data_IF_525675898258
#
_entry.id   IF_525675898258
#
_cell.length_a   1.000
_cell.length_b   1.000
_cell.length_c   1.000
_cell.angle_alpha   90.00
_cell.angle_beta   90.00
_cell.angle_gamma   90.00
#
_symmetry.space_group_name_H-M   'P 1'
#
loop_
_entity.id
_entity.type
_entity.pdbx_description
1 polymer ?
#
# COMPACT_ATOMS: atom_id res chain seq x y z
N UNK A 1 2.86 -24.09 -10.37
CA UNK A 1 2.11 -22.80 -9.53
C UNK A 1 2.17 -23.23 -8.36
N UNK A 2 3.03 -22.67 -7.85
CA UNK A 2 3.10 -22.37 -6.18
C UNK A 2 4.20 -21.26 -5.98
N UNK A 3 3.44 -20.33 -5.41
CA UNK A 3 4.31 -18.85 -4.98
C UNK A 3 4.56 -19.42 -3.70
N UNK A 4 6.31 -19.74 -3.32
CA UNK A 4 6.51 -19.42 -1.90
C UNK A 4 7.30 -18.27 -1.53
N UNK A 5 6.54 -17.51 -0.59
CA UNK A 5 7.17 -16.06 -0.27
C UNK A 5 7.67 -16.26 0.87
N UNK A 6 9.39 -15.40 0.41
CA UNK A 6 10.17 -15.53 1.78
C UNK A 6 10.91 -13.77 1.39
N UNK A 7 10.79 -12.98 2.95
CA UNK A 7 10.96 -11.62 2.61
C UNK A 7 12.57 -11.86 3.60
N UNK A 8 13.88 -11.48 3.33
CA UNK A 8 14.69 -11.44 3.63
C UNK A 8 15.52 -10.15 3.45
N UNK A 9 15.80 -8.96 4.45
CA UNK A 9 17.01 -8.41 4.67
C UNK A 9 16.67 -6.95 5.04
N UNK A 10 16.76 -6.56 6.63
CA UNK A 10 17.48 -5.87 7.48
C UNK A 10 18.15 -3.85 6.79
N UNK A 11 17.97 -3.37 7.40
CA UNK A 11 18.82 -1.74 8.02
C UNK A 11 18.71 -1.09 6.86
N UNK A 12 18.34 0.12 7.04
CA UNK A 12 17.98 1.58 6.24
C UNK A 12 17.02 1.28 5.48
N UNK A 13 15.85 1.90 5.23
CA UNK A 13 15.13 2.54 4.23
C UNK A 13 14.73 1.73 3.25
N UNK A 14 13.19 1.11 3.39
CA UNK A 14 12.26 1.29 2.03
C UNK A 14 13.02 -0.62 1.21
N UNK A 15 11.56 -1.41 1.95
CA UNK A 15 11.22 -3.14 1.06
C UNK A 15 10.01 -2.79 0.48
N UNK A 16 10.04 -2.67 -1.15
CA UNK A 16 8.46 -2.90 -1.48
C UNK A 16 8.88 -4.44 -2.47
N UNK A 17 8.34 -5.27 -1.71
CA UNK A 17 8.39 -6.42 -2.46
C UNK A 17 7.19 -6.69 -3.48
N UNK A 18 7.46 -6.67 -4.63
CA UNK A 18 6.54 -6.91 -5.96
C UNK A 18 7.28 -7.69 -6.68
N UNK A 19 6.60 -9.67 -6.68
CA UNK A 19 7.67 -10.45 -7.45
C UNK A 19 6.55 -10.66 -8.61
N UNK A 20 6.45 -10.14 -9.97
CA UNK A 20 5.73 -10.62 -11.26
C UNK A 20 6.57 -11.89 -11.60
N UNK A 21 6.17 -12.94 -12.16
CA UNK A 21 7.02 -13.78 -12.99
C UNK A 21 6.29 -13.87 -14.50
N UNK A 22 7.41 -13.13 -15.19
CA UNK A 22 7.35 -13.53 -16.28
C UNK A 22 8.46 -14.48 -16.84
N UNK A 23 8.46 -15.22 -17.19
CA UNK A 23 8.79 -16.16 -18.37
C UNK A 23 10.64 -16.02 -18.79
N UNK A 24 11.20 -16.32 -17.61
CA UNK A 24 13.06 -15.97 -17.86
C UNK A 24 13.56 -15.66 -16.93
N UNK A 25 13.50 -14.47 -16.25
CA UNK A 25 14.42 -13.74 -15.27
C UNK A 25 13.47 -13.02 -14.79
N UNK A 26 14.13 -12.49 -12.85
CA UNK A 26 13.27 -11.47 -11.94
C UNK A 26 14.15 -10.28 -12.42
N UNK A 27 13.28 -9.28 -13.27
CA UNK A 27 13.71 -7.81 -13.91
C UNK A 27 13.55 -6.92 -12.63
N UNK A 28 14.34 -6.75 -11.79
CA UNK A 28 13.74 -5.86 -10.53
C UNK A 28 14.15 -4.50 -11.38
N UNK A 29 12.78 -3.71 -11.50
CA UNK A 29 12.61 -2.81 -11.85
C UNK A 29 13.09 -1.87 -10.46
N UNK A 30 14.14 -1.65 -10.63
CA UNK A 30 14.12 0.34 -9.12
C UNK A 30 13.98 1.35 -10.06
N UNK A 31 12.15 1.80 -9.75
CA UNK A 31 11.80 2.79 -9.81
C UNK A 31 12.83 3.96 -9.09
N UNK A 32 13.41 4.88 -10.00
CA UNK A 32 14.05 5.74 -9.64
C UNK A 32 13.71 6.74 -8.20
N UNK A 33 14.47 7.71 -7.55
CA UNK A 33 14.08 8.44 -6.75
C UNK A 33 12.86 9.51 -6.78
N UNK A 34 11.70 9.54 -6.97
CA UNK A 34 11.08 10.05 -7.28
C UNK A 34 11.08 11.24 -5.79
N UNK A 35 12.07 13.07 -6.31
CA UNK A 35 12.06 13.76 -5.23
C UNK A 35 10.77 14.16 -4.98
N UNK A 36 10.39 14.74 -3.61
CA UNK A 36 9.68 15.14 -3.23
C UNK A 36 8.57 15.48 -2.37
N UNK A 37 7.36 14.49 -3.14
CA UNK A 37 6.25 14.11 -3.01
C UNK A 37 5.92 13.15 -1.83
N UNK A 38 5.17 13.27 -0.95
CA UNK A 38 4.68 12.60 -0.14
C UNK A 38 3.25 12.00 -1.04
N UNK A 39 3.34 10.88 -2.04
CA UNK A 39 1.98 11.01 -2.75
C UNK A 39 2.05 9.34 -2.10
N UNK A 40 0.80 8.92 -1.87
CA UNK A 40 0.57 8.11 -1.90
C UNK A 40 -0.12 6.90 -3.15
N UNK A 41 0.67 5.87 -3.33
CA UNK A 41 0.78 4.73 -4.42
C UNK A 41 -0.25 3.54 -4.09
N UNK A 42 -1.09 3.48 -4.68
CA UNK A 42 -1.98 2.24 -4.54
C UNK A 42 -0.98 0.59 -5.35
N UNK A 43 -1.65 -0.17 -5.13
CA UNK A 43 -0.78 -1.61 -5.91
C UNK A 43 -2.21 -2.19 -5.38
N UNK A 44 -2.83 -2.91 -7.00
CA UNK A 44 -4.00 -4.12 -6.89
C UNK A 44 -3.86 -5.68 -7.09
N UNK A 45 -3.22 -6.36 -6.33
CA UNK A 45 -3.04 -7.88 -6.52
C UNK A 45 -4.11 -8.93 -6.48
N UNK A 46 -4.49 -10.15 -7.18
CA UNK A 46 -5.12 -10.88 -6.70
C UNK A 46 -4.46 -12.17 -6.33
N UNK A 47 -4.55 -12.57 -4.77
CA UNK A 47 -4.26 -13.37 -4.21
C UNK A 47 -5.02 -14.65 -4.50
N UNK A 48 -4.58 -15.48 -4.11
CA UNK A 48 -5.58 -17.05 -4.48
C UNK A 48 -4.90 -17.95 -3.26
N UNK A 49 -5.96 -18.03 -2.58
CA UNK A 49 -5.00 -19.16 -1.09
C UNK A 49 -6.16 -20.17 -0.67
N UNK A 50 -6.01 -21.25 -0.46
CA UNK A 50 -6.93 -22.08 -0.17
C UNK A 50 -8.78 -22.49 -1.37
N UNK A 51 -8.06 -21.86 -2.25
CA UNK A 51 -9.48 -21.96 -3.13
C UNK A 51 -10.06 -20.73 -3.09
N UNK A 52 -10.15 -20.01 -2.18
CA UNK A 52 -10.17 -18.59 -1.94
C UNK A 52 -9.64 -17.58 -3.26
N UNK A 53 -10.19 -16.38 -3.97
CA UNK A 53 -9.51 -15.32 -4.19
C UNK A 53 -9.85 -14.07 -4.14
N UNK A 54 -8.86 -13.25 -3.57
CA UNK A 54 -9.07 -12.19 -2.94
C UNK A 54 -7.96 -11.20 -3.39
N UNK A 55 -8.82 -9.93 -3.39
CA UNK A 55 -8.36 -8.69 -4.02
C UNK A 55 -7.63 -7.82 -3.57
N UNK A 56 -6.41 -8.42 -3.11
CA UNK A 56 -5.76 -7.37 -2.05
C UNK A 56 -5.53 -5.57 -2.63
N UNK A 57 -5.64 -4.95 -2.41
CA UNK A 57 -5.49 -3.66 -2.61
C UNK A 57 -4.37 -3.05 -1.14
N UNK A 58 -3.08 -2.85 -1.88
CA UNK A 58 -1.83 -2.07 -1.18
C UNK A 58 -1.76 -0.61 -1.57
N UNK A 59 -1.59 0.12 -0.02
CA UNK A 59 -1.62 1.39 -0.18
C UNK A 59 -0.33 1.74 0.63
N UNK A 60 0.37 2.21 -0.43
CA UNK A 60 1.96 2.62 0.14
C UNK A 60 1.91 4.31 0.03
N UNK A 61 3.37 4.53 1.08
CA UNK A 61 3.29 6.06 1.56
C UNK A 61 4.72 5.95 1.21
N UNK A 62 5.26 6.32 0.03
CA UNK A 62 6.39 6.47 -0.17
C UNK A 62 7.40 7.71 0.42
N UNK A 63 8.35 8.28 1.11
CA UNK A 63 8.76 9.44 1.28
C UNK A 63 8.33 9.54 2.73
N UNK A 64 7.10 8.71 3.60
CA UNK A 64 6.97 9.18 5.00
C UNK A 64 8.05 8.96 6.13
N UNK A 65 7.90 10.01 6.25
CA UNK A 65 9.47 10.56 7.64
C UNK A 65 10.87 11.03 6.77
N UNK A 66 11.16 10.58 5.81
CA UNK A 66 12.24 11.35 4.83
C UNK A 66 12.83 12.58 4.89
N UNK A 67 11.70 13.47 5.25
CA UNK A 67 11.84 14.43 5.12
C UNK A 67 12.64 15.40 6.43
N UNK A 68 13.64 16.63 6.40
CA UNK A 68 13.65 17.42 7.17
C UNK A 68 12.81 17.67 8.28
N UNK A 69 11.71 18.03 7.68
CA UNK A 69 10.36 18.87 8.56
C UNK A 69 9.22 17.76 8.25
N UNK A 70 8.32 17.09 9.34
CA UNK A 70 7.95 16.07 9.11
C UNK A 70 6.51 16.52 9.91
N UNK A 71 6.19 17.63 10.42
CA UNK A 71 5.12 18.44 11.09
C UNK A 71 3.89 18.42 10.53
N UNK A 72 3.71 17.48 8.96
CA UNK A 72 2.42 17.32 8.50
C UNK A 72 2.77 16.13 7.34
N UNK A 73 3.28 15.17 7.71
CA UNK A 73 3.50 14.04 7.19
C UNK A 73 2.95 13.20 6.88
N UNK A 74 1.79 13.47 7.72
CA UNK A 74 0.35 12.23 7.68
C UNK A 74 -0.73 12.82 7.01
N UNK A 75 -1.05 14.30 6.98
CA UNK A 75 -2.07 14.40 6.17
C UNK A 75 -2.10 13.68 4.89
N UNK A 76 -1.43 13.68 3.83
CA UNK A 76 -1.90 13.06 2.83
C UNK A 76 -2.32 11.37 2.81
N UNK A 77 -1.92 10.92 3.95
CA UNK A 77 -2.64 9.67 4.49
C UNK A 77 -3.89 9.67 5.12
N UNK A 78 -4.01 10.72 5.52
CA UNK A 78 -5.63 11.16 6.43
C UNK A 78 -6.15 11.44 4.90
N UNK A 79 -6.33 12.65 4.59
CA UNK A 79 -6.81 12.27 3.38
C UNK A 79 -7.24 11.82 2.23
N UNK A 80 -5.98 10.72 1.94
CA UNK A 80 -6.83 9.50 1.52
C UNK A 80 -7.69 8.77 1.72
N UNK A 81 -7.22 8.48 3.38
CA UNK A 81 -8.62 7.24 3.67
C UNK A 81 -9.94 8.14 3.63
N UNK A 82 -10.01 9.66 4.25
CA UNK A 82 -11.36 9.92 3.88
C UNK A 82 -11.51 10.52 2.82
N UNK A 83 -10.69 10.44 1.38
CA UNK A 83 -11.64 10.30 0.20
C UNK A 83 -12.07 9.00 -0.16
N UNK A 84 -11.56 7.57 0.41
CA UNK A 84 -11.96 6.43 0.16
C UNK A 84 -13.54 6.26 0.97
N UNK A 85 -13.45 6.85 2.29
CA UNK A 85 -14.90 7.17 3.45
C UNK A 85 -15.90 7.79 2.53
N UNK A 86 -15.78 9.46 1.90
CA UNK A 86 -16.56 9.77 1.41
C UNK A 86 -16.65 9.01 -0.26
N UNK A 87 -15.74 8.37 -0.91
CA UNK A 87 -16.47 7.83 -2.06
C UNK A 87 -17.50 6.75 -1.72
N UNK A 88 -17.05 5.79 -0.87
CA UNK A 88 -18.15 5.10 -0.56
C UNK A 88 -19.57 5.57 0.43
N UNK A 89 -19.62 6.43 1.08
CA UNK A 89 -20.58 6.87 1.84
C UNK A 89 -21.64 8.27 0.56
N UNK A 90 -20.39 8.26 -0.43
CA UNK A 90 -21.52 9.11 -1.39
C UNK A 90 -22.29 7.82 -2.37
N UNK A 91 -21.47 7.02 -2.49
CA UNK A 91 -22.26 5.74 -2.90
C UNK A 91 -23.19 5.15 -2.25
N UNK A 92 -23.49 4.73 -1.18
CA UNK A 92 -24.55 4.24 -0.65
C UNK A 92 -25.88 4.96 -0.45
N UNK A 93 -25.50 6.41 -0.39
CA UNK A 93 -26.78 7.97 -0.67
C UNK A 93 -27.11 7.77 -1.65
N UNK A 94 -26.93 6.89 -2.60
CA UNK A 94 -27.65 7.13 -4.22
C UNK A 94 -28.66 6.38 -4.11
N UNK A 95 -30.04 6.78 -4.84
CA UNK A 95 -31.10 6.26 -4.60
C UNK A 95 -31.24 5.32 -5.80
N UNK A 96 -29.98 4.60 -6.90
CA UNK A 96 -29.92 3.55 -7.11
C UNK A 96 -28.90 2.83 -6.75
N UNK A 97 -29.02 1.88 -5.48
CA UNK A 97 -28.08 0.95 -4.91
C UNK A 97 -27.97 -0.41 -5.97
N UNK A 98 -26.19 0.27 -6.40
CA UNK A 98 -25.79 -0.77 -7.12
C UNK A 98 -24.78 -1.67 -6.09
N UNK A 99 -24.87 -2.55 -5.97
CA UNK A 99 -23.61 -3.22 -5.53
C UNK A 99 -21.74 -2.49 -5.55
N UNK A 100 -21.83 -1.98 -4.94
CA UNK A 100 -20.37 -1.56 -4.91
C UNK A 100 -19.27 -2.23 -4.07
N UNK A 101 -17.48 -2.04 -5.04
CA UNK A 101 -16.85 -2.74 -4.54
C UNK A 101 -16.05 -1.89 -2.93
N UNK A 102 -16.08 -2.44 -1.99
CA UNK A 102 -15.54 -1.54 -0.73
C UNK A 102 -13.83 -1.92 -1.06
N UNK A 103 -13.30 -0.10 -1.25
CA UNK A 103 -12.01 0.96 -1.16
C UNK A 103 -11.63 1.05 -0.65
N UNK A 104 -12.35 1.28 1.02
CA UNK A 104 -11.85 1.54 2.02
C UNK A 104 -10.58 0.95 2.54
N UNK A 105 -10.30 1.42 3.28
CA UNK A 105 -8.87 1.36 4.70
C UNK A 105 -9.06 0.58 5.36
N UNK A 106 -8.80 -0.86 5.21
CA UNK A 106 -9.56 -2.22 6.11
C UNK A 106 -8.32 -2.18 7.34
N UNK A 107 -7.04 -2.07 6.98
CA UNK A 107 -6.11 -2.25 8.10
C UNK A 107 -5.02 -1.36 7.54
N UNK A 108 -4.27 -0.60 9.24
CA UNK A 108 -2.44 0.09 8.58
C UNK A 108 -1.73 -0.75 9.46
N UNK A 109 -0.82 -0.88 8.74
CA UNK A 109 0.61 -1.50 9.34
C UNK A 109 1.29 -0.36 9.22
N UNK A 110 1.77 0.09 10.56
CA UNK A 110 2.63 1.02 11.33
C UNK A 110 4.09 0.14 11.47
N UNK A 111 5.02 0.63 10.84
CA UNK A 111 6.65 -0.01 11.10
C UNK A 111 7.00 1.24 11.50
N UNK A 112 7.34 -0.03 13.25
CA UNK A 112 8.64 1.15 14.20
C UNK A 112 9.70 0.35 14.02
N UNK A 113 10.98 1.09 13.77
CA UNK A 113 12.07 1.05 13.83
C UNK A 113 12.48 0.30 15.11
N UNK A 114 13.40 -0.78 14.85
CA UNK A 114 13.53 -1.01 16.08
C UNK A 114 14.65 -0.46 17.01
N UNK A 115 14.11 0.90 17.42
CA UNK A 115 15.19 1.94 18.12
C UNK A 115 14.93 1.31 19.84
N UNK A 116 15.76 0.39 20.44
CA UNK A 116 16.17 -0.07 21.59
C UNK A 116 15.76 0.89 23.02
N UNK A 117 15.35 2.03 22.66
CA UNK A 117 14.91 3.19 23.38
C UNK A 117 13.23 3.42 23.25
N UNK A 118 12.55 2.82 24.23
CA UNK A 118 11.10 3.76 24.23
C UNK A 118 11.10 5.36 24.67
#
# INVERSE_FOLDING_TARGET
MSVCERSVTEAAGKVNIMATEESGGIRWLCKSPQSSVQKVEQSKVLIKEGGVQLLLTIVDTPGFGDAVDNSNCWQPVIDHIDSKFEDYLNAESRVNRRQMPDNRVHCCLYFIAPSGHG
#
